data_IF_772260407147
#
_entry.id   IF_772260407147
#
_cell.length_a   1.000
_cell.length_b   1.000
_cell.length_c   1.000
_cell.angle_alpha   90.00
_cell.angle_beta   90.00
_cell.angle_gamma   90.00
#
_symmetry.space_group_name_H-M   'P 1'
#
loop_
_entity.id
_entity.type
_entity.pdbx_description
1 polymer ?
#
# COMPACT_ATOMS: atom_id res chain seq x y z
N UNK A 1 14.75 13.53 22.18
CA UNK A 1 13.50 14.00 22.45
C UNK A 1 12.80 12.48 22.38
N UNK A 2 11.68 12.45 23.39
CA UNK A 2 11.35 11.09 23.69
C UNK A 2 9.70 11.80 23.19
N UNK A 3 9.59 10.99 21.89
CA UNK A 3 8.39 10.72 21.12
C UNK A 3 7.36 9.63 21.92
N UNK A 4 6.67 10.05 22.39
CA UNK A 4 5.23 9.57 23.35
C UNK A 4 4.42 8.97 21.55
N UNK A 5 4.38 7.47 21.26
CA UNK A 5 3.24 7.14 20.55
C UNK A 5 1.82 7.16 21.24
N UNK A 6 1.24 8.13 20.74
CA UNK A 6 -0.07 8.19 21.45
C UNK A 6 -1.26 6.90 20.54
N UNK A 7 -1.66 6.26 21.36
CA UNK A 7 -2.71 5.36 20.89
C UNK A 7 -3.80 5.44 20.39
N UNK A 8 -3.84 5.10 18.91
CA UNK A 8 -4.94 5.75 18.06
C UNK A 8 -5.81 4.45 18.17
N UNK A 9 -7.19 4.54 18.35
CA UNK A 9 -8.35 3.37 18.32
C UNK A 9 -8.78 3.85 17.06
N UNK A 10 -8.90 2.82 16.39
CA UNK A 10 -9.56 2.55 15.04
C UNK A 10 -11.00 2.30 14.96
N UNK A 11 -11.63 2.53 14.49
CA UNK A 11 -13.18 2.11 14.01
C UNK A 11 -13.56 1.62 12.71
N UNK A 12 -13.71 0.15 12.45
CA UNK A 12 -14.18 -0.39 11.42
C UNK A 12 -15.64 0.36 10.57
N UNK A 13 -15.39 1.30 9.58
CA UNK A 13 -16.89 1.48 8.82
C UNK A 13 -16.66 0.91 7.86
N UNK A 14 -17.94 0.01 7.96
CA UNK A 14 -18.36 -0.09 6.72
C UNK A 14 -19.98 0.90 5.47
N UNK A 15 -18.79 1.87 4.64
CA UNK A 15 -19.61 2.05 3.92
C UNK A 15 -19.28 2.43 2.22
N UNK A 16 -20.10 2.02 1.43
CA UNK A 16 -19.77 2.33 -0.02
C UNK A 16 -18.49 2.04 -0.62
N UNK A 17 -18.10 0.95 -1.07
CA UNK A 17 -16.84 0.62 -1.11
C UNK A 17 -15.65 1.50 -1.82
N UNK A 18 -15.59 3.02 -1.69
CA UNK A 18 -14.54 4.16 -2.30
C UNK A 18 -13.85 3.97 -1.07
N UNK A 19 -12.57 3.54 -1.86
CA UNK A 19 -10.96 4.02 -1.07
C UNK A 19 -11.01 5.38 -0.41
N UNK A 20 -11.03 5.16 1.16
CA UNK A 20 -10.73 6.47 1.84
C UNK A 20 -10.28 7.44 2.04
N UNK A 21 -10.29 8.97 2.23
CA UNK A 21 -9.97 9.97 1.58
C UNK A 21 -8.11 9.79 2.35
N UNK A 22 -8.13 9.32 3.44
CA UNK A 22 -6.86 8.83 4.16
C UNK A 22 -6.74 7.38 4.86
N UNK A 23 -6.02 6.31 4.71
CA UNK A 23 -5.98 5.27 5.21
C UNK A 23 -4.63 4.76 4.83
N UNK A 24 -4.11 3.52 5.65
CA UNK A 24 -3.20 2.60 5.59
C UNK A 24 -3.27 1.20 5.19
N UNK A 25 -2.42 0.57 4.93
CA UNK A 25 -2.37 -0.62 4.48
C UNK A 25 -2.18 -1.51 5.93
N UNK A 26 -2.82 -3.40 6.31
CA UNK A 26 -2.60 -3.85 7.13
C UNK A 26 -2.24 -5.12 6.58
N UNK A 27 -1.40 -6.05 6.83
CA UNK A 27 -1.45 -6.92 6.50
C UNK A 27 -1.43 -8.06 7.53
N UNK A 28 -1.88 -9.76 7.03
CA UNK A 28 -1.72 -10.36 7.95
C UNK A 28 -1.38 -10.44 9.43
N UNK A 29 -1.59 -10.60 10.80
CA UNK A 29 -0.91 -10.63 11.75
C UNK A 29 -0.73 -9.35 12.24
N UNK A 30 -1.42 -8.34 11.70
CA UNK A 30 -1.62 -6.73 12.40
C UNK A 30 -0.37 -5.98 11.67
N UNK A 31 0.19 -5.90 10.76
CA UNK A 31 1.42 -5.73 10.15
C UNK A 31 1.38 -4.20 9.22
N UNK A 32 1.59 -3.36 9.76
CA UNK A 32 0.97 -1.75 9.19
C UNK A 32 2.03 -1.84 7.76
N UNK A 33 1.72 -1.90 6.88
CA UNK A 33 2.71 -1.66 5.65
C UNK A 33 4.08 -0.50 5.71
N UNK A 34 5.15 -0.50 5.27
CA UNK A 34 5.93 0.55 5.85
C UNK A 34 6.23 1.11 4.09
N UNK A 35 6.87 1.93 3.67
CA UNK A 35 7.46 2.51 2.54
C UNK A 35 8.85 3.00 2.85
N UNK A 36 9.62 2.56 1.68
CA UNK A 36 11.12 2.93 1.19
C UNK A 36 10.78 3.95 0.46
N UNK A 37 9.83 5.01 0.63
CA UNK A 37 9.57 5.59 -0.77
C UNK A 37 9.65 5.38 -2.26
N UNK A 38 9.69 4.36 -2.84
CA UNK A 38 9.45 3.63 -3.80
C UNK A 38 8.82 2.11 -3.97
N UNK A 39 8.65 1.73 -2.47
CA UNK A 39 7.68 0.23 -2.38
C UNK A 39 6.66 0.01 -0.84
N UNK A 40 5.80 -0.76 -1.38
CA UNK A 40 4.84 -0.86 -0.22
C UNK A 40 5.67 -2.30 0.53
N UNK A 41 6.31 -1.97 1.81
CA UNK A 41 6.81 -3.34 2.53
C UNK A 41 5.82 -3.92 3.79
N UNK A 42 6.06 -4.70 3.92
CA UNK A 42 5.79 -5.48 5.63
C UNK A 42 7.36 -5.61 5.78
N UNK A 43 7.66 -4.42 6.73
CA UNK A 43 8.95 -4.87 7.75
C UNK A 43 9.07 -4.11 9.33
N UNK A 44 8.45 -5.51 9.88
CA UNK A 44 8.22 -4.78 11.30
C UNK A 44 9.04 -3.81 12.21
N UNK A 45 10.45 -4.85 11.97
CA UNK A 45 11.71 -4.44 12.54
C UNK A 45 12.27 -3.02 12.01
N UNK A 46 11.92 -2.67 10.92
CA UNK A 46 12.03 -1.28 10.45
C UNK A 46 11.09 -0.44 10.59
N UNK A 47 10.13 -0.67 11.96
CA UNK A 47 9.10 0.48 11.71
C UNK A 47 9.89 1.87 12.49
N UNK A 48 11.01 2.09 12.89
CA UNK A 48 11.81 3.06 13.76
C UNK A 48 12.45 3.52 12.12
N UNK A 49 12.74 3.08 11.20
CA UNK A 49 13.59 3.61 10.04
C UNK A 49 12.70 4.15 9.04
N UNK A 50 11.44 3.26 8.67
CA UNK A 50 10.90 3.26 7.56
C UNK A 50 9.59 3.95 7.98
N UNK A 51 9.32 5.06 7.27
CA UNK A 51 7.52 5.47 7.38
C UNK A 51 6.37 4.78 7.05
N UNK A 52 5.63 4.71 7.80
CA UNK A 52 4.24 4.10 7.21
C UNK A 52 3.67 4.32 6.13
N UNK A 53 3.37 3.70 5.18
CA UNK A 53 2.73 4.16 4.27
C UNK A 53 1.23 4.73 4.34
N UNK A 54 0.78 5.89 4.47
CA UNK A 54 0.14 6.83 4.80
C UNK A 54 -0.44 6.98 3.17
N UNK A 55 -1.76 6.96 2.91
CA UNK A 55 -2.36 6.67 1.50
C UNK A 55 -3.31 7.44 1.38
N UNK A 56 -4.32 8.05 0.48
CA UNK A 56 -4.99 8.88 -0.07
C UNK A 56 -5.57 8.62 -1.18
N UNK A 57 -7.19 8.06 -1.35
CA UNK A 57 -8.13 7.46 -2.35
C UNK A 57 -8.29 8.89 -3.07
N UNK A 58 -8.22 8.66 -4.48
CA UNK A 58 -8.58 9.81 -5.51
C UNK A 58 -9.46 8.91 -6.83
N UNK A 59 -10.97 8.79 -6.30
CA UNK A 59 -11.41 8.25 -7.40
C UNK A 59 -10.67 6.39 -7.91
N UNK A 60 -10.75 5.98 -8.54
CA UNK A 60 -10.06 4.77 -8.32
C UNK A 60 -8.28 4.83 -8.90
N UNK A 61 -7.56 5.49 -8.26
CA UNK A 61 -6.23 6.22 -8.19
C UNK A 61 -5.52 6.14 -6.37
N UNK A 62 -4.79 5.60 -5.98
CA UNK A 62 -3.82 6.08 -4.77
C UNK A 62 -3.22 6.95 -4.89
N UNK A 63 -2.62 7.65 -4.02
CA UNK A 63 -1.51 8.72 -3.88
C UNK A 63 -0.95 8.49 -2.66
N UNK A 64 0.67 8.53 -2.64
CA UNK A 64 1.25 9.02 -1.28
C UNK A 64 2.05 10.24 -1.49
N UNK A 65 2.00 10.80 -0.17
CA UNK A 65 2.87 11.64 -0.12
C UNK A 65 3.85 11.83 1.27
N UNK A 66 4.90 11.70 1.06
CA UNK A 66 5.76 11.74 2.06
C UNK A 66 5.12 12.78 3.31
N UNK A 67 5.74 12.45 4.42
CA UNK A 67 5.84 13.91 5.62
C UNK A 67 6.17 14.53 5.30
N UNK A 68 8.01 14.71 4.84
CA UNK A 68 8.73 15.36 4.67
C UNK A 68 8.92 16.33 3.15
N UNK A 69 7.58 15.41 2.19
CA UNK A 69 8.06 15.82 1.16
C UNK A 69 7.40 17.51 0.60
N UNK A 70 8.03 18.56 -0.28
CA UNK A 70 7.55 19.29 -0.48
C UNK A 70 6.35 19.49 -0.86
N UNK A 71 5.71 20.83 -1.49
CA UNK A 71 4.44 21.01 -1.62
C UNK A 71 4.08 20.26 -3.29
N UNK A 72 3.30 19.59 -3.59
CA UNK A 72 2.69 18.62 -4.66
C UNK A 72 3.62 17.60 -5.03
N UNK A 73 4.53 17.04 -4.37
CA UNK A 73 5.29 16.05 -4.85
C UNK A 73 4.82 14.97 -4.60
N UNK A 74 3.20 14.28 -5.13
CA UNK A 74 2.88 13.11 -4.60
C UNK A 74 3.44 12.13 -5.25
N UNK A 75 3.04 10.77 -5.24
CA UNK A 75 3.80 9.38 -5.88
C UNK A 75 2.27 8.90 -5.94
N UNK A 76 2.04 8.02 -7.04
CA UNK A 76 1.10 7.31 -7.34
C UNK A 76 1.44 5.83 -7.06
N UNK A 77 0.73 4.97 -6.37
CA UNK A 77 0.69 4.07 -6.36
C UNK A 77 0.36 3.36 -7.77
N UNK A 78 1.51 2.21 -8.18
CA UNK A 78 0.81 1.61 -9.13
C UNK A 78 1.23 -0.20 -9.06
N UNK A 79 0.71 -0.81 -9.81
CA UNK A 79 1.21 -2.08 -10.05
C UNK A 79 1.62 -2.52 -11.89
N UNK A 80 2.45 -3.43 -11.74
CA UNK A 80 2.88 -3.76 -12.94
C UNK A 80 2.21 -4.47 -13.74
N UNK A 81 0.85 -4.74 -14.46
CA UNK A 81 0.25 -5.52 -14.70
C UNK A 81 1.34 -6.85 -16.36
N UNK A 82 0.98 -7.87 -15.74
CA UNK A 82 2.01 -9.11 -16.33
C UNK A 82 3.22 -9.20 -16.38
N UNK A 83 3.89 -8.51 -14.88
CA UNK A 83 5.13 -8.97 -14.61
C UNK A 83 4.98 -9.07 -13.09
N UNK A 84 6.07 -9.34 -13.01
CA UNK A 84 6.75 -9.90 -11.39
C UNK A 84 7.45 -9.13 -10.22
N UNK A 85 7.13 -7.61 -10.45
CA UNK A 85 7.47 -6.85 -9.97
C UNK A 85 6.94 -6.17 -8.63
N UNK A 86 7.28 -6.01 -8.03
CA UNK A 86 6.71 -5.24 -6.29
C UNK A 86 5.76 -4.05 -6.50
N UNK A 87 4.75 -3.61 -5.98
CA UNK A 87 4.03 -2.28 -6.34
C UNK A 87 5.24 -1.62 -5.52
N UNK A 88 4.71 -0.60 -6.59
CA UNK A 88 5.38 0.51 -6.21
C UNK A 88 4.76 1.37 -6.60
N UNK A 89 5.56 2.84 -5.98
CA UNK A 89 5.37 4.32 -6.12
C UNK A 89 5.90 5.19 -7.38
N UNK A 90 5.08 5.43 -7.93
CA UNK A 90 6.03 6.31 -9.43
C UNK A 90 7.18 7.82 -8.93
N UNK A 91 7.92 7.91 -9.71
CA UNK A 91 8.82 8.96 -8.93
C UNK A 91 8.31 10.44 -8.47
N UNK A 92 8.50 11.03 -7.86
CA UNK A 92 7.43 11.96 -6.83
C UNK A 92 7.56 13.23 -7.71
N UNK A 93 8.36 13.21 -9.00
CA UNK A 93 8.56 14.39 -9.56
C UNK A 93 7.96 14.33 -11.05
N UNK A 94 8.63 13.25 -11.47
CA UNK A 94 8.42 12.91 -12.96
C UNK A 94 6.60 12.20 -13.55
N UNK A 95 6.11 11.42 -12.26
CA UNK A 95 5.41 10.70 -12.57
C UNK A 95 5.72 9.23 -12.85
N UNK A 96 7.33 9.14 -13.60
CA UNK A 96 7.73 7.67 -13.51
C UNK A 96 7.53 6.48 -13.58
N UNK A 97 6.97 6.05 -14.62
CA UNK A 97 6.80 4.51 -13.50
C UNK A 97 7.25 3.34 -14.93
N UNK A 98 7.58 1.95 -14.41
CA UNK A 98 7.62 1.01 -15.32
C UNK A 98 6.71 0.98 -16.67
N UNK A 99 7.47 0.78 -17.76
CA UNK A 99 6.03 -0.25 -19.03
C UNK A 99 5.20 -0.83 -18.78
N UNK A 100 3.48 -0.62 -18.74
CA UNK A 100 2.41 -1.31 -18.31
C UNK A 100 2.33 -1.48 -16.62
N UNK A 101 3.09 -0.64 -16.18
CA UNK A 101 2.37 -0.09 -14.56
C UNK A 101 0.88 0.74 -15.06
N UNK A 102 0.14 0.18 -14.03
CA UNK A 102 -1.40 0.82 -13.97
C UNK A 102 -1.57 1.38 -12.48
N UNK A 103 -1.92 2.75 -12.67
CA UNK A 103 -1.84 3.73 -11.52
C UNK A 103 -3.50 3.55 -10.92
N UNK A 104 -4.24 3.19 -11.73
CA UNK A 104 -5.63 3.05 -11.65
C UNK A 104 -6.46 1.77 -11.75
N UNK A 105 -7.72 1.67 -11.19
CA UNK A 105 -8.30 0.65 -10.83
C UNK A 105 -8.03 -0.09 -9.34
N UNK A 106 -7.77 0.47 -8.97
CA UNK A 106 -7.83 0.40 -7.58
C UNK A 106 -9.36 0.66 -6.53
N UNK A 107 -9.47 0.01 -5.63
CA UNK A 107 -10.99 0.13 -5.06
C UNK A 107 -10.80 -0.97 -3.62
N UNK A 108 -11.60 -0.78 -2.60
CA UNK A 108 -11.65 -1.62 -1.86
C UNK A 108 -12.81 -2.51 -1.89
N UNK A 109 -13.14 -4.00 -1.15
CA UNK A 109 -14.21 -4.83 -1.52
C UNK A 109 -14.99 -4.51 -0.37
N UNK A 110 -16.15 -5.00 -0.38
CA UNK A 110 -17.36 -5.07 0.84
C UNK A 110 -16.48 -5.84 2.66
N UNK A 111 -15.63 -6.49 2.46
CA UNK A 111 -14.69 -6.68 3.27
C UNK A 111 -13.67 -5.68 3.81
N UNK A 112 -13.92 -5.02 3.36
CA UNK A 112 -12.11 -3.58 3.57
C UNK A 112 -11.20 -4.14 2.86
N UNK A 113 -10.99 -5.23 2.06
CA UNK A 113 -9.41 -5.08 1.63
C UNK A 113 -9.18 -4.51 0.24
N UNK A 114 -8.26 -3.82 0.13
CA UNK A 114 -7.49 -3.68 -1.06
C UNK A 114 -7.55 -3.99 -2.22
N UNK A 115 -8.42 -3.48 -3.60
CA UNK A 115 -8.60 -4.52 -4.65
C UNK A 115 -8.04 -3.85 -5.90
N UNK A 116 -7.19 -4.43 -6.77
CA UNK A 116 -6.70 -4.12 -8.28
C UNK A 116 -8.05 -4.78 -9.55
N UNK A 117 -8.91 -4.07 -9.79
CA UNK A 117 -9.33 -4.36 -10.74
C UNK A 117 -10.43 -5.44 -10.24
N UNK A 118 -11.25 -4.85 -8.71
CA UNK A 118 -11.97 -6.12 -8.40
C UNK A 118 -11.38 -7.24 -7.89
N UNK A 119 -9.84 -7.65 -8.06
CA UNK A 119 -9.27 -8.77 -7.22
C UNK A 119 -8.58 -8.47 -6.32
N UNK A 120 -8.51 -9.12 -4.95
CA UNK A 120 -7.62 -9.15 -3.60
C UNK A 120 -6.31 -9.17 -4.11
N UNK A 121 -5.76 -9.84 -5.24
CA UNK A 121 -4.79 -10.73 -5.28
C UNK A 121 -3.41 -9.88 -4.75
N UNK A 122 -3.15 -9.60 -3.75
CA UNK A 122 -1.60 -9.55 -3.02
C UNK A 122 -1.01 -10.40 -2.99
N UNK A 123 0.62 -10.34 -2.82
CA UNK A 123 1.29 -11.20 -1.97
C UNK A 123 2.57 -10.77 -1.79
N UNK A 124 3.69 -11.69 -0.90
CA UNK A 124 4.90 -11.46 -0.53
C UNK A 124 5.34 -12.94 -1.75
N UNK A 125 6.82 -12.70 -1.58
CA UNK A 125 7.85 -13.48 -1.87
C UNK A 125 7.86 -14.60 -0.98
N UNK A 126 7.80 -16.12 -0.29
CA UNK A 126 7.87 -16.93 0.30
C UNK A 126 9.17 -16.69 0.92
N UNK A 127 10.14 -16.79 0.11
CA UNK A 127 11.73 -16.64 1.01
C UNK A 127 12.31 -15.08 0.64
N UNK A 128 12.02 -14.17 0.95
CA UNK A 128 12.78 -12.77 1.21
C UNK A 128 13.01 -12.43 2.53
N UNK A 129 13.35 -12.00 2.64
CA UNK A 129 14.01 -11.24 4.52
C UNK A 129 13.43 -10.34 5.33
N UNK A 130 14.18 -10.19 5.75
CA UNK A 130 13.35 -9.19 6.82
C UNK A 130 12.65 -8.27 6.35
N UNK A 131 12.60 -7.77 4.91
CA UNK A 131 12.03 -6.86 4.25
C UNK A 131 11.08 -7.68 3.25
N UNK A 132 9.60 -7.28 3.37
CA UNK A 132 9.10 -8.23 2.01
C UNK A 132 7.89 -7.51 1.57
N UNK A 133 8.26 -7.05 0.26
CA UNK A 133 7.95 -5.77 -0.43
C UNK A 133 5.99 -6.64 -0.87
N UNK A 134 4.92 -5.93 -1.43
CA UNK A 134 4.54 -6.19 -1.55
C UNK A 134 4.22 -6.44 -3.13
N UNK A 135 3.47 -7.39 -3.91
CA UNK A 135 2.94 -7.70 -5.53
C UNK A 135 1.94 -7.73 -5.24
N UNK A 136 1.75 -7.19 -6.73
CA UNK A 136 0.23 -7.84 -7.42
C UNK A 136 0.67 -8.84 -8.03
N UNK A 137 -0.49 -10.14 -7.58
CA UNK A 137 -0.34 -11.41 -8.42
C UNK A 137 -0.78 -11.84 -9.33
N UNK A 138 -2.16 -10.75 -9.56
CA UNK A 138 -2.89 -11.02 -10.78
C UNK A 138 -3.45 -12.71 -11.44
N UNK A 139 -2.73 -13.19 -11.41
CA UNK A 139 -2.60 -14.53 -11.75
C UNK A 139 -1.89 -16.34 -11.99
N UNK A 140 -0.48 -15.14 -11.32
CA UNK A 140 0.27 -16.03 -10.82
C UNK A 140 0.59 -16.82 -9.18
N UNK A 141 0.64 -18.41 -8.99
CA UNK A 141 0.36 -18.78 -7.77
C UNK A 141 2.16 -20.21 -8.00
N UNK A 142 2.55 -19.70 -7.01
CA UNK A 142 3.48 -21.09 -6.82
C UNK A 142 5.04 -20.86 -6.18
N UNK A 143 5.18 -19.11 -6.52
CA UNK A 143 6.28 -18.64 -5.48
C UNK A 143 6.02 -17.44 -4.69
N UNK A 144 4.94 -17.09 -4.77
CA UNK A 144 4.27 -16.46 -3.59
C UNK A 144 3.29 -17.12 -2.85
N UNK A 145 3.18 -15.85 -1.69
CA UNK A 145 2.03 -16.08 -0.15
C UNK A 145 1.48 -15.00 -0.86
N UNK A 146 -0.12 -15.82 -0.83
CA UNK A 146 -0.91 -14.76 -0.25
C UNK A 146 -1.01 -14.00 0.77
N UNK A 147 -1.13 -12.26 0.47
CA UNK A 147 -1.46 -11.57 1.66
C UNK A 147 -2.57 -10.59 1.44
N UNK A 148 -3.74 -10.18 2.14
CA UNK A 148 -4.71 -10.16 1.96
C UNK A 148 -4.69 -8.83 2.61
N UNK A 149 -5.09 -7.46 1.94
CA UNK A 149 -4.14 -6.03 2.34
C UNK A 149 -5.49 -5.53 3.14
N UNK A 150 -5.89 -5.26 4.35
CA UNK A 150 -6.57 -4.21 5.04
C UNK A 150 -6.55 -3.18 4.58
N UNK A 151 -7.75 -2.35 4.24
CA UNK A 151 -7.78 -0.74 4.20
C UNK A 151 -8.36 -0.10 5.52
N UNK A 152 -7.69 0.56 6.16
CA UNK A 152 -7.34 0.82 7.40
C UNK A 152 -7.51 2.58 7.37
N UNK A 153 -8.62 3.20 7.21
CA UNK A 153 -8.87 4.52 7.43
C UNK A 153 -8.08 5.49 8.87
N UNK A 154 -7.13 6.28 8.14
CA UNK A 154 -6.72 7.06 9.02
C UNK A 154 -7.67 8.56 9.33
N UNK A 155 -8.26 8.68 10.43
CA UNK A 155 -8.84 9.61 11.20
C UNK A 155 -7.89 10.56 11.82
N UNK A 156 -8.30 11.92 10.83
CA UNK A 156 -7.38 13.10 12.00
C UNK A 156 -8.21 13.87 13.36
#
# INVERSE_FOLDING_TARGET
>A
MKFSLATVAFVAASLAASLPPSFTLVAEGGNTLLTDGNHALIAPDLANNLPILILRGIGDQIIYISEDAPPFTWQNLYVVEGDVEPIGLTNPYSGAMPANASISRFGVNEQGYLTHKGDTEFGTLAATGDDKPIWWLGYSNGRFEGVPLWVKEFRM
#
